data_IF_661966260992
#
_entry.id   IF_661966260992
#
_cell.length_a   1.000
_cell.length_b   1.000
_cell.length_c   1.000
_cell.angle_alpha   90.00
_cell.angle_beta   90.00
_cell.angle_gamma   90.00
#
_symmetry.space_group_name_H-M   'P 1'
#
loop_
_entity.id
_entity.type
_entity.pdbx_description
1 polymer ?
#
# COMPACT_ATOMS: atom_id res chain seq x y z
N UNK A 1 -11.37 -1.65 -19.65
CA UNK A 1 -11.75 -1.99 -18.05
C UNK A 1 -10.68 -1.71 -17.63
N UNK A 2 -10.39 -1.49 -16.38
CA UNK A 2 -9.81 -1.58 -14.99
C UNK A 2 -10.23 -3.20 -14.53
N UNK A 3 -9.07 -3.61 -13.90
CA UNK A 3 -8.89 -4.38 -12.66
C UNK A 3 -8.28 -3.72 -11.46
N UNK A 4 -8.68 -4.01 -10.32
CA UNK A 4 -8.59 -3.23 -9.11
C UNK A 4 -7.71 -4.71 -8.24
N UNK A 5 -6.94 -4.49 -7.42
CA UNK A 5 -6.59 -5.63 -6.51
C UNK A 5 -6.33 -4.77 -5.01
N UNK A 6 -7.21 -5.20 -4.20
CA UNK A 6 -7.36 -4.83 -2.59
C UNK A 6 -6.55 -5.79 -2.03
N UNK A 7 -5.54 -5.47 -1.39
CA UNK A 7 -4.84 -6.86 -0.14
C UNK A 7 -5.88 -6.20 0.88
N UNK A 8 -5.48 -7.27 2.06
CA UNK A 8 -5.69 -6.96 3.26
C UNK A 8 -4.88 -6.50 4.49
N UNK A 9 -6.22 -5.31 5.13
CA UNK A 9 -6.19 -4.26 6.08
C UNK A 9 -7.46 -3.30 5.66
N UNK A 10 -6.98 -2.39 5.94
CA UNK A 10 -8.25 -0.89 6.04
C UNK A 10 -8.51 -1.30 4.16
N UNK A 11 -7.80 -1.06 3.39
CA UNK A 11 -8.22 -1.29 1.78
C UNK A 11 -8.66 -2.69 1.17
N UNK A 12 -8.91 -3.72 1.73
CA UNK A 12 -9.80 -4.93 1.61
C UNK A 12 -11.52 -4.31 1.58
N UNK A 13 -12.08 -3.19 1.93
CA UNK A 13 -13.56 -3.18 1.75
C UNK A 13 -13.33 -2.26 0.56
N UNK A 14 -12.39 -1.95 -0.35
CA UNK A 14 -12.43 -0.79 -1.82
C UNK A 14 -13.29 -1.19 -2.82
N UNK A 15 -13.32 -2.42 -2.96
CA UNK A 15 -14.46 -3.23 -3.65
C UNK A 15 -15.93 -2.99 -3.44
N UNK A 16 -16.33 -2.45 -1.99
CA UNK A 16 -17.76 -1.84 -2.33
C UNK A 16 -18.13 -0.50 -2.24
N UNK A 17 -16.83 0.34 -2.79
CA UNK A 17 -16.90 1.43 -3.23
C UNK A 17 -16.36 1.67 -4.37
N UNK A 18 -15.59 1.11 -5.20
CA UNK A 18 -15.38 1.29 -6.49
C UNK A 18 -16.07 0.42 -7.64
N UNK A 19 -16.41 1.25 -8.39
CA UNK A 19 -17.56 0.36 -9.23
C UNK A 19 -16.30 -0.19 -10.73
N UNK A 20 -15.60 -0.94 -10.32
CA UNK A 20 -14.41 -1.07 -10.88
C UNK A 20 -14.49 -3.50 -10.73
N UNK A 21 -14.07 -4.32 -11.77
CA UNK A 21 -13.50 -5.64 -11.41
C UNK A 21 -12.67 -5.38 -10.41
N UNK A 22 -12.97 -5.90 -8.98
CA UNK A 22 -11.70 -6.28 -8.32
C UNK A 22 -11.78 -7.82 -7.72
N UNK A 23 -10.56 -7.61 -7.17
CA UNK A 23 -9.70 -9.26 -6.38
C UNK A 23 -9.11 -9.09 -5.08
N UNK A 24 -9.49 -9.46 -4.19
CA UNK A 24 -8.46 -9.60 -2.94
C UNK A 24 -7.71 -10.21 -3.01
N UNK A 25 -6.68 -9.83 -2.53
CA UNK A 25 -5.40 -10.48 -2.22
C UNK A 25 -4.66 -10.53 -0.41
N UNK A 26 -3.97 -11.63 -0.48
CA UNK A 26 -3.48 -11.99 0.74
C UNK A 26 -2.69 -10.60 1.44
N UNK A 27 -2.20 -10.07 2.54
CA UNK A 27 -1.93 -9.25 2.96
C UNK A 27 -0.04 -9.24 2.57
N UNK A 28 -0.03 -7.57 1.97
CA UNK A 28 1.41 -7.23 0.93
C UNK A 28 1.05 -7.98 -0.58
N UNK A 29 0.84 -8.98 -0.53
CA UNK A 29 0.61 -9.68 -1.74
C UNK A 29 0.18 -9.55 -3.02
N UNK A 30 -0.70 -8.02 -3.00
CA UNK A 30 -1.55 -7.10 -4.26
C UNK A 30 -0.45 -7.02 -5.35
N UNK A 31 1.05 -6.50 -5.38
CA UNK A 31 1.80 -6.43 -6.01
C UNK A 31 2.34 -7.69 -7.17
N UNK A 32 2.44 -8.59 -6.53
CA UNK A 32 2.18 -10.34 -7.06
C UNK A 32 0.85 -10.53 -8.01
N UNK A 33 -0.55 -10.66 -7.27
CA UNK A 33 -1.52 -10.86 -7.83
C UNK A 33 -1.59 -9.99 -8.91
N UNK A 34 -0.96 -8.24 -8.65
CA UNK A 34 -1.44 -7.72 -9.69
C UNK A 34 -0.38 -8.22 -11.11
N UNK A 35 0.56 -8.24 -10.80
CA UNK A 35 1.51 -8.35 -12.08
C UNK A 35 1.04 -10.16 -12.83
N UNK A 36 0.12 -11.04 -12.37
CA UNK A 36 -0.19 -12.22 -12.79
C UNK A 36 -1.35 -11.71 -13.60
N UNK A 37 -2.47 -10.77 -12.82
CA UNK A 37 -3.09 -10.35 -14.01
C UNK A 37 -2.90 -9.79 -14.77
N UNK A 38 -1.82 -8.44 -14.67
CA UNK A 38 -1.35 -8.03 -16.05
C UNK A 38 -0.86 -8.66 -17.29
N UNK A 39 -0.26 -9.73 -17.16
CA UNK A 39 0.37 -11.22 -17.63
C UNK A 39 -1.03 -11.36 -18.52
N UNK A 40 -1.99 -12.23 -17.70
CA UNK A 40 -3.29 -12.68 -18.67
C UNK A 40 -4.14 -11.61 -19.23
N UNK A 41 -3.98 -10.43 -19.11
CA UNK A 41 -5.10 -9.48 -19.45
C UNK A 41 -3.86 -8.13 -19.59
N UNK A 42 -3.10 -8.35 -21.03
CA UNK A 42 -2.02 -7.29 -21.08
C UNK A 42 -2.99 -5.95 -21.71
N UNK A 43 -4.18 -5.82 -22.41
CA UNK A 43 -5.16 -5.12 -22.68
C UNK A 43 -5.90 -4.16 -21.18
N UNK A 44 -5.64 -4.44 -20.25
CA UNK A 44 -6.61 -4.52 -18.94
C UNK A 44 -5.70 -3.23 -18.32
N UNK A 45 -5.99 -2.52 -18.00
CA UNK A 45 -5.26 -1.36 -17.01
C UNK A 45 -5.65 -1.60 -15.29
N UNK A 46 -4.45 -2.26 -15.51
CA UNK A 46 -4.67 -2.98 -13.52
C UNK A 46 -3.99 -1.70 -12.56
N UNK A 47 -4.66 -2.01 -11.14
CA UNK A 47 -4.08 -1.58 -10.17
C UNK A 47 -4.37 -2.15 -9.11
N UNK A 48 -3.44 -1.81 -7.91
CA UNK A 48 -3.45 -2.08 -6.74
C UNK A 48 -3.99 -0.50 -6.05
N UNK A 49 -4.71 -1.10 -4.71
CA UNK A 49 -4.77 -0.19 -3.71
C UNK A 49 -4.48 -0.46 -2.00
N UNK A 50 -3.40 0.15 -1.61
CA UNK A 50 -2.55 -0.46 -0.54
C UNK A 50 -2.30 0.60 0.29
N UNK A 51 -2.42 0.23 1.38
CA UNK A 51 -1.86 1.03 3.00
C UNK A 51 -0.55 0.59 3.41
N UNK A 52 0.40 1.78 3.93
CA UNK A 52 1.71 2.27 4.35
C UNK A 52 1.79 0.46 5.20
N UNK A 53 0.95 -0.02 6.14
CA UNK A 53 1.13 -1.16 6.83
C UNK A 53 1.15 -2.34 5.84
N UNK A 54 0.58 -2.11 4.38
CA UNK A 54 0.66 -3.60 3.60
C UNK A 54 1.99 -3.38 2.65
N UNK A 55 2.03 -2.51 1.94
CA UNK A 55 2.71 -2.08 0.96
C UNK A 55 3.95 -1.80 1.59
N UNK A 56 4.30 -0.68 1.91
CA UNK A 56 5.57 -0.49 2.61
C UNK A 56 6.50 -1.29 4.23
N UNK A 57 5.81 -2.30 4.36
CA UNK A 57 5.71 -3.56 5.37
C UNK A 57 5.95 -4.73 5.31
N UNK A 58 4.83 -5.60 5.17
CA UNK A 58 4.72 -7.02 4.62
C UNK A 58 4.89 -7.46 2.92
N UNK A 59 4.77 -6.20 2.15
CA UNK A 59 4.50 -5.73 1.05
C UNK A 59 5.45 -5.45 0.22
N UNK A 60 6.42 -5.08 1.35
CA UNK A 60 7.65 -4.52 0.72
C UNK A 60 9.11 -5.08 -0.45
N UNK A 61 9.39 -6.58 -0.10
CA UNK A 61 10.04 -7.54 -1.26
C UNK A 61 9.05 -7.72 -2.55
N UNK A 62 7.38 -7.59 -2.52
CA UNK A 62 6.90 -7.30 -3.56
C UNK A 62 6.96 -6.43 -4.77
N UNK A 63 6.85 -5.23 -3.59
CA UNK A 63 6.26 -4.10 -4.83
C UNK A 63 7.89 -4.06 -5.63
N UNK A 64 9.02 -3.71 -4.15
CA UNK A 64 10.74 -4.04 -4.61
C UNK A 64 10.84 -4.77 -6.04
N UNK A 65 10.36 -5.77 -6.15
CA UNK A 65 10.38 -6.88 -7.07
C UNK A 65 9.72 -6.82 -8.44
N UNK A 66 8.43 -6.36 -8.31
CA UNK A 66 7.78 -5.81 -9.22
C UNK A 66 8.16 -4.73 -10.12
N UNK A 67 9.10 -4.00 -9.28
CA UNK A 67 9.08 -2.39 -9.67
C UNK A 67 10.52 -3.42 -10.84
N UNK A 68 11.64 -3.84 -9.93
CA UNK A 68 12.95 -3.84 -10.39
C UNK A 68 12.32 -4.84 -12.04
N UNK A 69 11.15 -5.66 -12.43
CA UNK A 69 10.82 -6.31 -13.42
C UNK A 69 10.06 -4.80 -14.22
N UNK A 70 10.00 -4.14 -13.86
CA UNK A 70 9.39 -3.32 -14.78
C UNK A 70 7.78 -3.63 -14.90
N UNK A 71 6.70 -4.02 -13.92
CA UNK A 71 5.59 -3.91 -14.07
C UNK A 71 4.80 -3.35 -14.45
N UNK A 72 3.94 -3.32 -15.34
CA UNK A 72 2.82 -2.39 -15.86
C UNK A 72 1.36 -2.17 -15.12
N UNK A 73 1.58 -2.13 -14.40
CA UNK A 73 0.41 -1.76 -13.02
C UNK A 73 0.53 -0.17 -12.12
N UNK A 74 -0.48 0.24 -11.54
CA UNK A 74 -0.56 0.93 -10.87
C UNK A 74 -0.63 1.02 -9.83
N UNK A 75 0.22 1.45 -8.74
CA UNK A 75 0.11 1.21 -7.22
C UNK A 75 -0.67 2.65 -6.32
N UNK A 76 -1.89 2.61 -5.98
CA UNK A 76 -2.36 3.86 -5.11
C UNK A 76 -1.57 3.56 -3.72
N UNK A 77 -0.97 4.14 -3.38
CA UNK A 77 -0.22 3.94 -2.04
C UNK A 77 -1.31 4.84 -0.56
N UNK A 78 -1.34 4.46 0.08
CA UNK A 78 -2.66 5.44 1.17
C UNK A 78 -1.69 5.12 1.97
N UNK A 79 -0.75 5.93 2.49
CA UNK A 79 -0.04 6.58 4.04
C UNK A 79 -0.71 7.30 4.96
N UNK A 80 -1.05 6.53 5.78
CA UNK A 80 -1.56 6.93 7.47
C UNK A 80 -0.67 7.54 8.19
N UNK A 81 0.33 6.73 8.54
CA UNK A 81 1.70 6.41 9.62
C UNK A 81 1.46 5.70 10.73
N UNK A 82 0.37 4.19 10.21
CA UNK A 82 -0.31 3.74 10.87
C UNK A 82 -1.24 2.15 10.59
N UNK A 83 -1.42 1.15 11.64
CA UNK A 83 -2.13 0.61 11.15
C UNK A 83 -3.44 0.60 11.76
N UNK A 84 -4.17 1.20 11.35
CA UNK A 84 -5.91 1.47 11.58
C UNK A 84 -6.94 0.50 11.93
N UNK A 85 -6.90 -0.17 11.21
CA UNK A 85 -7.82 -1.83 11.13
C UNK A 85 -7.61 -2.36 12.40
N UNK A 86 -6.06 -2.42 12.74
CA UNK A 86 -6.13 -3.23 14.14
C UNK A 86 -5.99 -2.48 15.21
N UNK A 87 -6.33 -1.24 15.69
CA UNK A 87 -6.25 -0.62 16.18
C UNK A 87 -4.78 0.93 16.68
N UNK A 88 -4.49 1.07 15.56
CA UNK A 88 -3.32 2.16 15.58
C UNK A 88 -2.37 1.71 15.76
N UNK A 89 -1.61 0.70 15.68
CA UNK A 89 0.13 0.19 15.83
C UNK A 89 0.84 1.20 15.45
N UNK A 90 1.96 1.32 15.60
CA UNK A 90 3.16 1.67 14.89
C UNK A 90 2.91 0.68 13.71
N UNK A 91 3.23 1.71 12.15
CA UNK A 91 3.80 1.16 11.06
C UNK A 91 5.39 1.65 10.85
N UNK A 92 5.42 1.06 9.82
CA UNK A 92 7.31 1.65 9.71
C UNK A 92 7.51 2.43 8.89
N UNK A 93 6.14 3.48 8.39
CA UNK A 93 6.07 4.89 7.85
C UNK A 93 5.83 5.92 9.05
N UNK A 94 5.28 5.11 10.39
CA UNK A 94 5.12 6.18 11.59
C UNK A 94 5.98 7.16 11.43
N UNK A 95 5.92 8.85 11.82
CA UNK A 95 7.06 9.71 11.94
C UNK A 95 7.56 9.20 13.28
N UNK A 96 8.61 10.21 13.66
CA UNK A 96 9.62 10.35 14.46
C UNK A 96 8.61 11.29 15.62
N UNK A 97 8.41 10.79 16.88
CA UNK A 97 7.35 11.54 18.12
C UNK A 97 6.35 10.99 17.34
N UNK A 98 5.40 10.99 16.77
CA UNK A 98 4.19 10.46 16.89
C UNK A 98 3.88 9.17 17.48
N UNK A 99 2.70 9.16 18.24
CA UNK A 99 2.15 8.42 19.50
C UNK A 99 1.08 7.42 18.81
N UNK A 100 1.74 6.25 18.96
CA UNK A 100 0.44 5.09 18.59
C UNK A 100 0.39 4.49 19.03
N UNK A 101 -0.69 3.36 19.66
CA UNK A 101 -0.83 2.20 20.41
C UNK A 101 -0.17 1.33 21.20
N UNK A 102 1.05 0.90 20.16
CA UNK A 102 2.58 0.47 20.55
C UNK A 102 3.74 1.55 20.67
N UNK A 103 3.31 2.21 20.83
CA UNK A 103 4.51 3.99 21.10
C UNK A 103 3.80 4.82 21.30
N UNK A 104 3.42 4.71 22.66
CA UNK A 104 2.98 5.98 23.61
C UNK A 104 3.74 6.95 23.90
N UNK A 105 4.50 7.01 23.91
CA UNK A 105 5.59 8.18 24.18
C UNK A 105 6.53 8.78 22.89
N UNK A 106 5.81 7.86 22.01
CA UNK A 106 6.36 8.65 20.74
C UNK A 106 7.44 7.42 19.93
N UNK A 107 7.28 6.76 19.14
CA UNK A 107 8.24 5.87 18.52
C UNK A 107 10.36 6.52 18.31
N UNK A 108 11.31 5.80 19.08
CA UNK A 108 12.20 5.52 18.87
C UNK A 108 13.11 4.91 18.03
N UNK A 109 13.40 4.70 17.00
CA UNK A 109 14.09 3.34 16.02
C UNK A 109 14.40 3.99 14.49
N UNK A 110 15.64 3.38 13.94
CA UNK A 110 15.85 3.18 12.29
C UNK A 110 13.98 2.90 12.10
N UNK A 111 14.15 3.78 10.55
CA UNK A 111 12.79 3.99 10.07
C UNK A 111 13.02 3.41 8.48
N UNK A 112 12.81 3.07 7.94
CA UNK A 112 12.53 3.47 6.33
C UNK A 112 11.41 4.54 6.04
N UNK A 113 12.44 5.48 5.63
CA UNK A 113 11.65 6.65 5.85
C UNK A 113 11.12 6.66 3.81
N UNK A 114 10.08 6.25 3.15
CA UNK A 114 9.37 6.75 1.60
C UNK A 114 9.17 8.05 2.35
N UNK A 115 9.96 8.66 2.72
CA UNK A 115 9.52 10.56 2.81
C UNK A 115 10.11 10.97 1.36
N UNK A 116 8.76 11.28 0.23
CA UNK A 116 8.72 12.35 -0.27
C UNK A 116 8.77 14.18 0.70
N UNK A 117 9.55 14.65 1.31
CA UNK A 117 9.76 15.85 2.06
C UNK A 117 8.78 16.73 1.15
N UNK A 118 7.45 16.40 1.92
CA UNK A 118 6.44 17.71 1.59
C UNK A 118 5.28 17.90 2.16
N UNK A 119 5.35 19.43 3.09
CA UNK A 119 4.43 19.71 4.40
C UNK A 119 3.10 19.37 4.57
N UNK A 120 2.67 18.65 5.72
CA UNK A 120 1.14 18.80 6.35
C UNK A 120 0.29 19.08 5.07
N UNK A 121 -0.53 17.99 4.82
CA UNK A 121 -1.52 17.65 4.11
C UNK A 121 -2.03 16.20 3.72
N UNK A 122 -2.92 15.48 4.32
CA UNK A 122 -3.15 14.47 3.99
C UNK A 122 -2.57 13.75 2.71
N UNK A 123 -1.64 12.78 3.09
CA UNK A 123 -0.45 12.20 1.57
C UNK A 123 -1.09 11.27 1.21
N UNK A 124 -1.88 11.34 -0.20
CA UNK A 124 -1.85 10.51 -1.26
C UNK A 124 -0.86 10.77 -2.12
N UNK A 125 0.02 9.66 -2.18
CA UNK A 125 0.43 9.23 -3.42
C UNK A 125 0.60 8.14 -4.39
N UNK A 126 0.09 8.99 -5.34
CA UNK A 126 0.23 7.77 -6.62
C UNK A 126 1.94 7.40 -7.21
N UNK A 127 2.44 6.32 -7.03
CA UNK A 127 3.31 6.12 -7.44
C UNK A 127 3.08 5.42 -8.82
N UNK A 128 3.62 6.09 -10.02
CA UNK A 128 3.16 5.78 -11.51
C UNK A 128 5.06 4.77 -11.51
N UNK A 129 5.04 3.31 -11.71
CA UNK A 129 6.06 2.82 -12.54
C UNK A 129 5.97 2.75 -14.06
#
# INVERSE_FOLDING_TARGET
RMLGVAPIGCSVVAHQFMNVDMCEAAHGRAPAVASGIRRVHPDKVVFTYQGDGDLASIGMGEIVHAAARGEKFTTFFINNGIYGMTGGQMAPTTLIGQRSTTSVDGGFGPRWILSSSSSSRSNRHCVKY
#
